data_IF_888968742058
#
_entry.id   IF_888968742058
#
_cell.length_a   1.000
_cell.length_b   1.000
_cell.length_c   1.000
_cell.angle_alpha   90.00
_cell.angle_beta   90.00
_cell.angle_gamma   90.00
#
_symmetry.space_group_name_H-M   'P 1'
#
loop_
_entity.id
_entity.type
_entity.pdbx_description
1 polymer ?
#
# COMPACT_ATOMS: atom_id res chain seq x y z
N UNK A 1 12.32 -0.02 -63.46
CA UNK A 1 11.97 1.68 -64.41
C UNK A 1 11.61 2.53 -63.44
N UNK A 2 12.00 3.59 -63.76
CA UNK A 2 12.18 5.19 -63.52
C UNK A 2 12.56 5.11 -61.79
N UNK A 3 13.21 5.82 -61.37
CA UNK A 3 13.48 6.90 -59.95
C UNK A 3 12.78 7.96 -59.96
N UNK A 4 12.14 7.99 -58.75
CA UNK A 4 12.07 9.34 -58.13
C UNK A 4 12.24 9.91 -57.03
N UNK A 5 13.23 10.35 -56.75
CA UNK A 5 13.58 10.79 -55.16
C UNK A 5 13.15 12.21 -55.26
N UNK A 6 11.66 12.39 -54.70
CA UNK A 6 11.29 14.14 -54.06
C UNK A 6 12.02 14.24 -52.77
N UNK A 7 13.02 15.32 -52.93
CA UNK A 7 13.70 16.25 -51.52
C UNK A 7 12.87 16.54 -51.00
N UNK A 8 12.65 16.30 -49.40
CA UNK A 8 12.42 16.66 -48.13
C UNK A 8 13.03 18.24 -47.96
N UNK A 9 12.03 19.10 -48.27
CA UNK A 9 12.56 20.88 -47.35
C UNK A 9 12.45 20.66 -45.85
N UNK A 10 13.85 21.33 -45.54
CA UNK A 10 14.22 21.20 -44.22
C UNK A 10 13.48 22.62 -43.06
N UNK A 11 12.25 22.32 -42.99
CA UNK A 11 11.83 23.75 -41.78
C UNK A 11 12.62 23.82 -41.12
N UNK A 12 13.00 25.38 -40.32
CA UNK A 12 13.93 25.91 -39.30
C UNK A 12 13.22 25.39 -38.05
N UNK A 13 13.47 24.37 -37.29
CA UNK A 13 13.26 24.72 -35.60
C UNK A 13 13.69 26.00 -35.13
N UNK A 14 12.47 26.39 -34.59
CA UNK A 14 12.50 27.68 -33.87
C UNK A 14 12.82 27.41 -32.63
N UNK A 15 14.01 27.18 -31.61
CA UNK A 15 13.99 26.48 -30.62
C UNK A 15 13.88 27.58 -29.86
N UNK A 16 12.63 27.50 -28.88
CA UNK A 16 11.86 28.47 -28.06
C UNK A 16 12.79 28.41 -26.44
N UNK A 17 13.92 28.68 -26.11
CA UNK A 17 14.40 28.23 -24.67
C UNK A 17 13.52 28.72 -23.58
N UNK A 18 12.82 28.02 -23.12
CA UNK A 18 12.76 28.52 -22.00
C UNK A 18 12.96 28.46 -20.69
N UNK A 19 13.69 29.92 -20.18
CA UNK A 19 14.41 30.28 -18.75
C UNK A 19 13.44 30.02 -17.98
N UNK A 20 13.94 28.78 -17.33
CA UNK A 20 12.73 28.57 -16.08
C UNK A 20 13.69 29.34 -14.52
N UNK A 21 13.70 30.06 -14.02
CA UNK A 21 14.29 30.65 -12.92
C UNK A 21 14.81 29.47 -11.83
N UNK A 22 15.88 29.52 -11.83
CA UNK A 22 16.20 28.30 -11.13
C UNK A 22 16.33 28.74 -9.63
N UNK A 23 15.23 28.42 -9.24
CA UNK A 23 14.73 28.91 -7.56
C UNK A 23 15.81 27.89 -6.65
N UNK A 24 16.43 28.78 -6.11
CA UNK A 24 17.45 27.89 -5.18
C UNK A 24 16.34 27.80 -4.54
N UNK A 25 15.86 26.02 -4.21
CA UNK A 25 15.73 25.75 -2.38
C UNK A 25 16.63 25.96 -1.61
N UNK A 26 16.02 27.10 -0.81
CA UNK A 26 16.99 26.95 0.51
C UNK A 26 16.34 25.94 1.40
N UNK A 27 17.27 24.98 1.53
CA UNK A 27 17.06 23.93 2.40
C UNK A 27 17.65 24.63 3.75
N UNK A 28 16.20 25.02 4.21
CA UNK A 28 16.76 25.26 5.51
C UNK A 28 17.30 24.62 6.33
N UNK A 29 18.62 25.02 7.30
CA UNK A 29 19.53 23.65 7.67
C UNK A 29 18.70 22.93 8.72
N UNK A 30 18.48 21.31 8.44
CA UNK A 30 18.62 20.85 10.06
C UNK A 30 18.46 21.14 10.74
N UNK A 31 17.53 21.97 11.51
CA UNK A 31 17.11 22.57 13.28
C UNK A 31 17.82 21.35 14.10
N UNK A 32 19.17 21.99 14.54
CA UNK A 32 19.77 21.04 15.79
C UNK A 32 19.09 21.01 16.58
N UNK A 33 18.94 19.16 17.03
CA UNK A 33 18.32 19.01 18.24
C UNK A 33 18.68 19.47 19.48
N UNK A 34 18.32 21.06 19.26
CA UNK A 34 18.93 21.65 20.78
C UNK A 34 17.27 21.67 21.62
N UNK A 35 17.83 21.35 22.93
CA UNK A 35 16.99 20.90 23.93
C UNK A 35 16.07 22.13 24.04
N UNK A 36 14.65 22.45 23.29
CA UNK A 36 14.27 23.51 23.48
C UNK A 36 13.58 23.37 25.24
N UNK A 37 13.47 22.35 25.86
CA UNK A 37 13.29 22.23 27.73
C UNK A 37 13.88 23.51 28.25
N UNK A 38 15.39 23.37 28.06
CA UNK A 38 16.61 24.09 28.88
C UNK A 38 16.42 25.48 28.22
N UNK A 39 16.17 26.15 26.95
CA UNK A 39 15.89 27.40 26.36
C UNK A 39 14.47 27.97 26.25
N UNK A 40 13.41 27.26 26.52
CA UNK A 40 12.38 27.42 26.07
C UNK A 40 11.42 27.14 27.24
N UNK A 41 11.01 26.11 27.75
CA UNK A 41 9.90 25.89 28.52
C UNK A 41 10.35 25.47 30.20
N UNK A 42 11.73 25.36 30.66
CA UNK A 42 12.10 25.53 31.92
C UNK A 42 11.50 26.59 32.67
N UNK A 43 11.96 27.67 31.94
CA UNK A 43 11.60 29.37 32.92
C UNK A 43 9.90 29.26 32.79
N UNK A 44 9.36 28.91 31.77
CA UNK A 44 7.95 28.48 32.43
C UNK A 44 7.33 27.96 33.44
N UNK A 45 7.86 26.66 33.70
CA UNK A 45 7.66 25.63 34.44
C UNK A 45 8.10 26.44 35.63
N UNK A 46 9.14 26.94 35.65
CA UNK A 46 9.47 27.65 37.13
C UNK A 46 8.43 28.61 37.33
N UNK A 47 8.04 29.19 36.83
CA UNK A 47 7.08 30.52 36.64
C UNK A 47 5.94 30.07 37.21
N UNK A 48 5.04 28.98 36.88
CA UNK A 48 4.21 28.90 36.58
C UNK A 48 3.72 27.30 37.75
N UNK A 49 4.50 26.36 37.85
CA UNK A 49 4.66 25.07 38.08
C UNK A 49 4.91 24.96 39.00
N UNK A 50 6.34 25.44 39.21
CA UNK A 50 7.06 24.57 40.35
C UNK A 50 7.59 25.14 41.76
N UNK A 51 5.93 26.36 41.88
CA UNK A 51 5.84 26.45 43.35
C UNK A 51 5.35 25.57 44.09
N UNK A 52 3.91 25.06 43.45
CA UNK A 52 3.40 23.73 43.81
C UNK A 52 3.14 22.44 43.37
N UNK A 53 4.62 22.24 42.27
CA UNK A 53 4.46 21.07 41.36
C UNK A 53 6.73 21.29 41.76
N UNK A 54 7.15 21.33 42.79
CA UNK A 54 8.42 21.79 42.74
C UNK A 54 9.18 20.36 43.88
N UNK A 55 10.52 20.65 44.32
CA UNK A 55 10.48 19.81 45.28
C UNK A 55 10.21 19.78 46.56
N UNK A 56 10.21 21.17 46.68
CA UNK A 56 9.67 21.54 47.99
C UNK A 56 8.27 21.57 48.04
N UNK A 57 7.14 21.44 47.47
CA UNK A 57 6.08 21.47 46.99
C UNK A 57 5.48 20.60 46.36
N UNK A 58 5.29 18.96 46.41
CA UNK A 58 4.73 18.44 46.00
C UNK A 58 3.19 17.51 45.58
N UNK A 59 2.47 18.88 45.28
CA UNK A 59 0.43 18.52 45.29
C UNK A 59 0.69 17.54 44.52
N UNK A 60 -0.41 16.57 44.44
CA UNK A 60 -0.72 15.76 43.28
C UNK A 60 0.39 14.40 43.34
N UNK A 61 1.20 14.66 44.33
CA UNK A 61 2.54 13.68 44.69
C UNK A 61 3.58 14.11 43.22
N UNK A 62 3.55 15.07 42.84
CA UNK A 62 3.87 15.67 41.39
C UNK A 62 5.50 16.53 41.34
N UNK A 63 6.34 15.97 40.93
CA UNK A 63 7.54 17.24 40.97
C UNK A 63 7.16 17.22 39.37
N UNK A 64 7.80 18.20 39.07
CA UNK A 64 8.39 18.49 37.92
C UNK A 64 9.58 19.20 37.70
N UNK A 65 10.83 19.52 38.69
CA UNK A 65 11.53 20.15 39.02
C UNK A 65 12.86 19.14 39.01
N UNK A 66 12.38 17.80 39.08
CA UNK A 66 13.49 16.62 38.47
C UNK A 66 13.32 16.49 36.45
N UNK A 67 12.51 16.76 36.22
CA UNK A 67 13.32 16.99 34.62
C UNK A 67 14.32 17.89 34.32
N UNK A 68 15.29 17.44 33.76
CA UNK A 68 16.01 18.26 33.36
C UNK A 68 16.59 18.66 32.17
N UNK A 69 15.84 17.44 31.04
CA UNK A 69 15.89 18.02 29.82
C UNK A 69 14.78 17.07 28.86
N UNK A 70 14.67 17.32 27.83
CA UNK A 70 13.20 16.33 26.96
C UNK A 70 13.29 15.19 27.41
N UNK A 71 14.70 14.52 27.12
CA UNK A 71 14.52 12.96 26.89
C UNK A 71 13.94 12.37 28.58
N UNK A 72 14.55 13.10 29.83
CA UNK A 72 13.60 12.99 31.22
C UNK A 72 12.14 13.10 31.07
N UNK A 73 11.64 13.65 30.39
CA UNK A 73 10.04 13.92 29.93
C UNK A 73 9.55 12.65 29.37
N UNK A 74 10.62 12.69 28.19
CA UNK A 74 10.18 11.65 27.01
C UNK A 74 10.21 10.33 27.94
N UNK A 75 10.67 9.91 29.01
CA UNK A 75 11.09 8.85 29.99
C UNK A 75 9.53 8.79 31.22
N UNK A 76 8.80 9.65 30.64
CA UNK A 76 7.67 10.08 31.34
C UNK A 76 6.48 10.00 30.63
N UNK A 77 6.31 9.17 29.68
CA UNK A 77 5.12 9.87 28.53
C UNK A 77 3.77 10.19 29.27
N UNK A 78 3.15 8.99 30.22
CA UNK A 78 1.74 9.62 30.67
C UNK A 78 1.73 10.32 31.31
N UNK A 79 2.42 10.73 32.59
CA UNK A 79 2.80 12.24 33.59
C UNK A 79 2.47 13.36 32.76
N UNK A 80 3.36 13.30 31.06
CA UNK A 80 3.25 14.71 30.22
C UNK A 80 1.92 14.73 29.89
N UNK A 81 1.05 13.65 29.48
CA UNK A 81 0.16 13.34 28.95
C UNK A 81 -0.77 13.75 29.92
N UNK A 82 -0.90 13.81 30.99
CA UNK A 82 -1.49 14.11 32.30
C UNK A 82 -1.63 15.69 32.14
N UNK A 83 0.04 16.23 31.96
CA UNK A 83 0.23 17.82 32.29
C UNK A 83 -0.35 18.83 31.03
N UNK A 84 0.27 18.10 29.87
CA UNK A 84 -0.44 18.65 28.57
C UNK A 84 -2.57 18.54 28.72
N UNK A 85 -2.73 17.57 29.02
CA UNK A 85 -4.34 17.74 29.35
C UNK A 85 -4.40 18.80 30.22
N UNK A 86 -4.03 18.65 31.13
CA UNK A 86 -4.56 20.18 32.64
C UNK A 86 -4.04 21.36 31.68
N UNK A 87 -2.81 21.44 31.45
CA UNK A 87 -2.82 22.55 31.18
C UNK A 87 -3.43 23.55 29.73
N UNK A 88 -3.80 22.46 29.27
CA UNK A 88 -5.17 23.31 27.36
C UNK A 88 -6.28 23.16 27.91
N UNK A 89 -6.33 21.62 28.92
CA UNK A 89 -7.81 22.56 30.13
C UNK A 89 -7.94 23.78 30.53
N UNK A 90 -7.43 24.68 30.71
CA UNK A 90 -6.53 25.81 31.92
C UNK A 90 -7.53 25.40 32.91
N UNK A 91 -6.99 24.08 33.73
CA UNK A 91 -7.42 23.36 35.26
C UNK A 91 -5.72 23.65 36.11
N UNK A 92 -4.66 23.56 35.45
CA UNK A 92 -3.32 23.95 36.05
C UNK A 92 -3.10 25.26 34.99
N UNK A 93 -2.55 26.51 35.75
CA UNK A 93 -2.37 26.24 36.74
C UNK A 93 -3.85 26.48 37.87
N UNK A 94 -3.93 26.21 38.87
CA UNK A 94 -5.38 27.09 39.63
C UNK A 94 -5.59 28.37 39.60
N UNK A 95 -6.60 28.55 39.77
CA UNK A 95 -7.34 30.33 39.29
C UNK A 95 -6.64 31.12 40.32
N UNK A 96 -6.56 30.68 41.50
CA UNK A 96 -5.57 31.56 42.47
C UNK A 96 -4.01 31.95 42.63
N UNK A 97 -3.45 31.20 41.12
CA UNK A 97 -2.00 31.19 41.10
C UNK A 97 -1.69 32.13 39.41
N UNK A 98 -0.78 32.45 39.51
CA UNK A 98 0.39 33.14 38.07
C UNK A 98 -0.71 32.10 36.92
N UNK A 99 -1.25 32.79 36.33
CA UNK A 99 -1.97 32.64 34.83
C UNK A 99 -0.62 32.32 33.40
N UNK A 100 -0.47 31.37 32.84
CA UNK A 100 0.28 31.12 31.42
C UNK A 100 -0.62 32.17 30.51
N UNK A 101 0.38 33.09 29.47
CA UNK A 101 -0.25 33.41 28.28
C UNK A 101 -0.96 32.38 27.00
N UNK A 102 -1.81 32.69 26.50
CA UNK A 102 -2.04 31.99 25.36
C UNK A 102 -1.11 31.06 24.39
N UNK A 103 0.04 32.31 24.11
CA UNK A 103 1.49 31.67 23.72
C UNK A 103 1.92 30.64 24.41
N UNK A 104 2.11 30.96 25.82
CA UNK A 104 2.50 30.23 26.17
C UNK A 104 2.57 29.21 26.98
N UNK A 105 0.98 28.92 27.10
CA UNK A 105 0.60 27.51 26.88
C UNK A 105 0.68 26.70 25.43
N UNK A 106 0.79 27.77 24.48
CA UNK A 106 1.00 26.94 23.18
C UNK A 106 2.62 26.35 23.59
N UNK A 107 3.51 27.51 23.62
CA UNK A 107 4.37 27.13 23.83
C UNK A 107 5.26 25.08 24.45
N UNK A 108 4.36 25.73 25.41
CA UNK A 108 4.84 24.23 26.60
C UNK A 108 4.27 22.97 25.67
N UNK A 109 2.70 23.02 25.14
CA UNK A 109 1.78 22.12 25.13
C UNK A 109 2.72 21.66 23.50
N UNK A 110 3.38 22.22 22.98
CA UNK A 110 4.14 21.93 21.45
C UNK A 110 5.18 21.43 21.74
N UNK A 111 6.14 21.84 22.70
CA UNK A 111 6.81 21.35 23.01
C UNK A 111 6.82 20.02 23.89
N UNK A 112 5.33 19.63 24.31
CA UNK A 112 5.29 18.41 25.05
C UNK A 112 4.61 17.31 23.45
N UNK A 113 4.04 17.96 22.56
CA UNK A 113 3.87 17.33 21.33
C UNK A 113 4.32 16.91 20.67
N UNK A 114 5.69 17.46 20.26
CA UNK A 114 6.67 17.35 19.10
C UNK A 114 8.20 16.75 19.32
N UNK A 115 8.28 17.35 20.67
CA UNK A 115 9.60 17.20 21.41
C UNK A 115 9.87 15.70 22.50
N UNK A 116 8.41 16.00 23.16
CA UNK A 116 8.12 14.81 24.30
C UNK A 116 7.74 13.78 23.19
N UNK A 117 6.42 13.66 22.84
CA UNK A 117 5.85 12.54 22.49
C UNK A 117 5.96 12.05 21.03
N UNK A 118 6.98 13.07 20.31
CA UNK A 118 7.45 12.37 19.13
C UNK A 118 6.57 12.55 18.18
N UNK A 119 5.73 13.19 18.32
CA UNK A 119 4.81 13.16 16.98
C UNK A 119 5.16 13.69 15.56
N UNK A 120 5.93 13.56 15.32
CA UNK A 120 6.42 13.92 14.13
C UNK A 120 6.54 12.59 12.87
N UNK A 121 5.96 12.86 11.51
CA UNK A 121 6.00 11.73 10.31
C UNK A 121 6.98 11.08 10.61
N UNK A 122 8.01 11.24 11.13
CA UNK A 122 9.06 9.92 10.75
C UNK A 122 9.09 9.26 12.19
N UNK A 123 8.72 9.69 13.12
CA UNK A 123 8.03 9.07 13.98
C UNK A 123 7.05 8.51 15.14
N UNK A 124 6.18 8.54 14.11
CA UNK A 124 4.94 8.21 14.29
C UNK A 124 4.59 6.94 15.50
N UNK A 125 4.04 6.63 16.75
CA UNK A 125 4.09 5.12 17.64
C UNK A 125 2.78 5.19 17.28
N UNK A 126 1.62 4.73 16.39
CA UNK A 126 0.55 4.63 16.82
C UNK A 126 -0.08 3.94 17.95
N UNK A 127 1.15 3.24 18.70
CA UNK A 127 0.72 2.31 20.08
C UNK A 127 0.17 1.19 20.03
N UNK A 128 -0.59 0.59 20.48
CA UNK A 128 -0.57 -1.14 20.57
C UNK A 128 -1.77 -0.65 19.80
N UNK A 129 -1.22 -1.91 18.31
CA UNK A 129 -2.42 -2.19 17.93
C UNK A 129 -3.04 -3.47 18.38
N UNK A 130 -4.44 -3.70 19.13
CA UNK A 130 -4.88 -5.19 19.12
C UNK A 130 -5.27 -5.96 17.70
N UNK A 131 -4.32 -7.09 17.82
CA UNK A 131 -5.15 -8.14 16.62
C UNK A 131 -6.43 -8.27 16.95
N UNK A 132 -6.68 -7.65 15.64
CA UNK A 132 -8.26 -8.15 15.21
C UNK A 132 -8.68 -8.56 14.04
N UNK A 133 -9.75 -9.54 14.32
CA UNK A 133 -10.15 -10.09 12.73
C UNK A 133 -10.59 -9.72 11.99
N UNK A 134 -11.06 -10.23 11.21
CA UNK A 134 -11.97 -9.77 10.01
C UNK A 134 -13.39 -10.01 10.63
N UNK A 135 -14.08 -8.53 9.71
CA UNK A 135 -15.34 -8.69 10.16
C UNK A 135 -16.31 -9.56 9.26
N UNK A 136 -17.27 -10.03 9.42
CA UNK A 136 -18.28 -10.52 8.05
C UNK A 136 -18.01 -9.95 7.00
N UNK A 137 -17.90 -8.58 6.78
CA UNK A 137 -17.72 -8.51 5.62
C UNK A 137 -16.21 -8.25 4.77
N UNK A 138 -15.62 -7.76 5.50
CA UNK A 138 -14.20 -8.20 5.14
C UNK A 138 -13.98 -9.66 4.50
N UNK A 139 -14.11 -10.58 5.68
CA UNK A 139 -14.05 -11.72 5.01
C UNK A 139 -14.45 -12.42 3.85
N UNK A 140 -15.90 -11.82 3.97
CA UNK A 140 -16.83 -12.08 2.62
C UNK A 140 -15.69 -11.58 0.81
N UNK A 141 -15.33 -10.00 1.22
CA UNK A 141 -14.62 -9.19 0.23
C UNK A 141 -13.40 -10.43 0.33
N UNK A 142 -12.57 -11.01 0.76
CA UNK A 142 -11.52 -11.65 0.99
C UNK A 142 -11.31 -12.87 0.06
N UNK A 143 -12.56 -13.55 0.65
CA UNK A 143 -12.90 -14.59 -0.41
C UNK A 143 -12.99 -14.53 -1.66
N UNK A 144 -13.92 -13.52 -1.65
CA UNK A 144 -14.15 -13.46 -3.55
C UNK A 144 -13.06 -13.13 -4.11
N UNK A 145 -12.39 -11.94 -3.44
CA UNK A 145 -10.64 -11.55 -3.84
C UNK A 145 -9.81 -12.83 -4.43
N UNK A 146 -9.77 -13.64 -3.26
CA UNK A 146 -8.42 -14.68 -3.42
C UNK A 146 -9.18 -15.64 -3.95
N UNK A 147 -10.62 -16.25 -3.66
CA UNK A 147 -11.02 -18.27 -4.56
C UNK A 147 -11.98 -17.18 -5.50
N UNK A 148 -12.52 -16.16 -6.08
CA UNK A 148 -13.07 -16.00 -6.60
C UNK A 148 -14.83 -16.39 -6.66
N UNK A 149 -15.15 -16.53 -5.91
CA UNK A 149 -16.24 -16.99 -4.99
C UNK A 149 -17.12 -16.00 -4.36
N UNK A 150 -18.23 -15.73 -4.63
CA UNK A 150 -18.89 -15.11 -3.61
C UNK A 150 -20.06 -15.75 -2.29
N UNK A 151 -19.24 -15.63 -1.77
CA UNK A 151 -19.74 -16.20 -0.41
C UNK A 151 -20.62 -15.18 0.71
N UNK A 152 -22.00 -16.03 0.62
CA UNK A 152 -23.43 -15.02 1.67
C UNK A 152 -22.59 -15.12 2.94
N UNK A 153 -21.87 -14.07 3.95
CA UNK A 153 -21.19 -14.41 4.85
C UNK A 153 -22.80 -14.41 5.85
N UNK A 154 -23.28 -13.32 5.35
CA UNK A 154 -24.50 -13.08 6.69
C UNK A 154 -25.20 -13.76 7.27
N UNK A 155 -25.42 -15.27 6.44
CA UNK A 155 -26.68 -16.22 6.62
C UNK A 155 -25.59 -17.46 7.31
N UNK A 156 -24.05 -16.99 7.33
CA UNK A 156 -23.09 -18.12 8.14
C UNK A 156 -22.65 -17.64 9.42
N UNK A 157 -22.10 -16.48 9.11
CA UNK A 157 -21.75 -15.87 10.56
C UNK A 157 -22.44 -15.19 11.64
N UNK A 158 -22.55 -15.13 12.63
CA UNK A 158 -23.35 -14.09 13.97
C UNK A 158 -22.72 -12.83 13.06
N UNK A 159 -23.76 -11.91 14.07
CA UNK A 159 -23.44 -10.52 13.62
C UNK A 159 -22.15 -9.91 14.44
N UNK A 160 -21.31 -9.26 13.71
CA UNK A 160 -20.10 -8.50 14.78
C UNK A 160 -20.66 -7.85 15.64
N UNK A 161 -19.80 -7.38 16.72
CA UNK A 161 -20.41 -5.86 17.38
C UNK A 161 -19.97 -5.10 17.04
N UNK A 162 -20.41 -3.62 17.67
CA UNK A 162 -20.21 -2.43 17.14
C UNK A 162 -19.15 -1.55 18.06
N UNK A 163 -18.08 -1.64 18.23
CA UNK A 163 -17.06 -0.16 19.05
C UNK A 163 -17.92 0.82 18.51
N UNK A 164 -18.02 2.47 19.30
CA UNK A 164 -18.39 3.78 18.64
C UNK A 164 -19.16 3.91 17.31
N UNK A 165 -19.95 3.04 17.28
CA UNK A 165 -20.94 2.92 15.89
C UNK A 165 -20.33 2.15 14.85
N UNK A 166 -19.07 1.31 14.96
CA UNK A 166 -18.37 1.00 13.95
C UNK A 166 -18.10 -0.55 13.91
N UNK A 167 -18.40 -1.29 12.80
CA UNK A 167 -18.28 -3.01 12.78
C UNK A 167 -16.88 -3.53 12.88
N UNK A 168 -15.57 -2.47 12.45
CA UNK A 168 -14.47 -2.34 12.64
C UNK A 168 -13.49 -2.53 13.55
N UNK A 169 -13.84 -1.73 14.64
CA UNK A 169 -13.31 -1.61 15.69
C UNK A 169 -12.59 -2.90 16.29
N UNK A 170 -11.28 -2.78 16.09
CA UNK A 170 -10.33 -4.02 16.79
C UNK A 170 -10.74 -4.40 17.79
N UNK A 171 -10.84 -3.63 19.06
CA UNK A 171 -11.22 -3.66 20.54
C UNK A 171 -12.83 -4.48 21.04
N UNK A 172 -13.81 -4.04 19.91
CA UNK A 172 -15.22 -4.71 19.60
C UNK A 172 -14.92 -6.31 19.46
N UNK A 173 -14.15 -6.08 17.99
CA UNK A 173 -13.98 -7.89 17.35
C UNK A 173 -13.81 -8.59 18.22
N UNK A 174 -14.16 -9.65 19.31
CA UNK A 174 -13.73 -10.79 19.64
C UNK A 174 -14.30 -11.98 18.93
N UNK A 175 -13.27 -13.27 19.39
CA UNK A 175 -13.38 -14.66 18.90
C UNK A 175 -13.96 -15.44 19.80
N UNK A 176 -15.35 -16.12 19.67
CA UNK A 176 -16.47 -16.85 20.40
C UNK A 176 -15.95 -17.95 19.96
N UNK A 177 -15.92 -19.54 20.73
CA UNK A 177 -16.33 -20.51 20.11
C UNK A 177 -17.40 -21.36 19.09
N UNK A 178 -18.61 -20.49 19.02
CA UNK A 178 -19.48 -20.72 17.89
C UNK A 178 -18.39 -19.77 16.53
N UNK A 179 -18.31 -18.40 16.61
CA UNK A 179 -17.73 -18.11 15.47
C UNK A 179 -16.36 -19.25 14.77
N UNK A 180 -15.45 -19.43 16.14
CA UNK A 180 -14.28 -20.84 15.23
C UNK A 180 -15.29 -21.80 14.69
N UNK A 181 -15.80 -22.65 14.99
CA UNK A 181 -16.80 -23.60 14.19
C UNK A 181 -17.21 -22.85 12.68
N UNK A 182 -18.17 -22.11 12.96
CA UNK A 182 -18.90 -21.07 11.73
C UNK A 182 -17.33 -21.01 10.82
N UNK A 183 -16.14 -20.30 11.43
CA UNK A 183 -14.77 -20.19 10.38
C UNK A 183 -14.70 -21.59 9.72
N UNK A 184 -14.73 -22.73 10.44
CA UNK A 184 -13.99 -24.00 10.23
C UNK A 184 -15.28 -24.80 8.89
N UNK A 185 -16.31 -24.36 9.47
CA UNK A 185 -17.70 -24.97 8.59
C UNK A 185 -17.70 -24.04 7.13
N UNK A 186 -17.50 -22.38 7.54
CA UNK A 186 -17.11 -21.89 5.91
C UNK A 186 -15.96 -22.06 5.10
N UNK A 187 -14.56 -22.54 5.30
CA UNK A 187 -13.60 -22.42 4.94
C UNK A 187 -13.73 -23.93 4.53
N UNK A 188 -14.62 -25.04 4.95
CA UNK A 188 -15.28 -26.29 4.12
C UNK A 188 -15.66 -25.84 2.78
N UNK A 189 -16.69 -25.33 2.98
CA UNK A 189 -17.40 -24.55 1.93
C UNK A 189 -16.79 -24.04 1.23
N UNK A 190 -15.93 -23.00 1.25
CA UNK A 190 -15.28 -22.21 0.36
C UNK A 190 -14.24 -23.28 -0.58
N UNK A 191 -13.62 -24.23 -0.09
CA UNK A 191 -12.82 -25.07 -0.44
C UNK A 191 -13.52 -26.37 -1.69
N UNK A 192 -14.83 -26.78 -0.99
CA UNK A 192 -15.24 -27.46 -1.73
C UNK A 192 -15.97 -26.51 -3.23
N UNK A 193 -16.38 -25.68 -3.44
CA UNK A 193 -16.55 -24.78 -4.30
C UNK A 193 -15.70 -24.26 -4.93
N UNK A 194 -14.48 -23.52 -4.38
CA UNK A 194 -12.75 -23.05 -5.49
C UNK A 194 -12.50 -23.63 -5.23
N UNK A 195 -11.96 -25.34 -5.01
CA UNK A 195 -10.96 -26.48 -5.30
C UNK A 195 -11.52 -27.54 -5.89
N UNK A 196 -11.19 -27.49 -7.40
CA UNK A 196 -11.73 -28.70 -8.55
C UNK A 196 -11.09 -29.94 -7.47
N UNK A 197 -12.52 -31.04 -7.78
CA UNK A 197 -11.81 -32.27 -7.51
C UNK A 197 -11.37 -33.20 -8.34
N UNK A 198 -11.71 -32.68 -9.82
CA UNK A 198 -10.92 -33.23 -10.49
C UNK A 198 -10.04 -32.01 -11.50
N UNK A 199 -8.82 -32.87 -12.20
CA UNK A 199 -7.58 -32.40 -12.25
C UNK A 199 -8.15 -31.64 -13.66
N UNK A 200 -8.30 -30.07 -13.74
CA UNK A 200 -8.73 -29.47 -14.93
C UNK A 200 -7.34 -29.75 -15.94
N UNK A 201 -7.24 -30.71 -17.11
CA UNK A 201 -6.16 -30.69 -17.77
C UNK A 201 -6.34 -29.88 -18.70
N UNK A 202 -5.93 -28.66 -18.67
CA UNK A 202 -6.46 -27.94 -20.04
C UNK A 202 -5.93 -28.50 -21.58
N UNK A 203 -6.93 -28.92 -22.56
CA UNK A 203 -6.56 -29.56 -23.26
C UNK A 203 -6.03 -28.52 -24.41
N UNK A 204 -4.66 -29.68 -24.58
CA UNK A 204 -3.41 -28.90 -25.27
C UNK A 204 -3.53 -29.60 -26.74
N UNK A 205 -3.76 -28.96 -27.38
CA UNK A 205 -3.54 -29.10 -28.84
C UNK A 205 -2.02 -28.84 -29.64
N UNK A 206 -1.67 -29.99 -29.78
CA UNK A 206 -0.01 -29.71 -30.63
C UNK A 206 -0.47 -29.47 -32.02
N UNK A 207 -0.26 -28.90 -33.21
CA UNK A 207 -0.39 -29.23 -34.55
C UNK A 207 0.66 -28.63 -34.99
N UNK A 208 1.46 -30.05 -35.97
CA UNK A 208 2.65 -29.52 -36.69
C UNK A 208 2.58 -28.28 -37.56
N UNK A 209 3.46 -27.68 -38.31
CA UNK A 209 3.20 -27.48 -39.46
C UNK A 209 3.45 -28.14 -40.59
N UNK A 210 3.64 -29.71 -40.62
CA UNK A 210 2.82 -30.28 -41.06
C UNK A 210 1.40 -30.63 -41.60
N UNK A 211 0.73 -29.83 -41.15
CA UNK A 211 -0.61 -30.42 -40.94
C UNK A 211 -1.48 -28.90 -41.40
N UNK A 212 -0.71 -27.57 -41.63
CA UNK A 212 -0.97 -26.44 -42.24
C UNK A 212 -0.74 -27.02 -43.73
N UNK A 213 -1.84 -26.80 -44.34
CA UNK A 213 -1.98 -27.55 -46.22
C UNK A 213 -2.42 -26.40 -46.82
N UNK A 214 -2.38 -25.98 -48.11
CA UNK A 214 -2.59 -24.99 -49.38
C UNK A 214 -4.15 -25.40 -49.56
N UNK A 215 -5.07 -24.98 -50.33
CA UNK A 215 -6.34 -25.38 -51.13
C UNK A 215 -5.91 -26.09 -52.03
N UNK A 216 -4.81 -27.04 -52.36
CA UNK A 216 -4.47 -28.35 -53.23
C UNK A 216 -3.55 -29.14 -52.76
N UNK A 217 -3.39 -28.82 -51.35
CA UNK A 217 -2.57 -29.89 -50.45
C UNK A 217 -0.92 -29.99 -51.01
N UNK A 218 -0.09 -29.58 -51.77
CA UNK A 218 0.56 -29.47 -52.68
C UNK A 218 1.73 -28.96 -51.71
N UNK A 219 1.35 -27.77 -50.69
CA UNK A 219 2.37 -27.20 -50.12
C UNK A 219 1.87 -26.97 -48.82
N UNK A 220 3.00 -27.31 -47.68
CA UNK A 220 2.57 -27.89 -46.43
C UNK A 220 3.70 -26.97 -45.65
N UNK A 221 2.93 -26.12 -44.04
CA UNK A 221 3.86 -25.08 -43.66
C UNK A 221 5.00 -25.56 -42.90
N UNK A 222 5.83 -26.61 -43.02
CA UNK A 222 7.18 -27.19 -42.45
C UNK A 222 8.11 -26.70 -43.80
N UNK A 223 7.44 -26.18 -44.99
CA UNK A 223 8.04 -26.24 -46.46
C UNK A 223 7.48 -24.92 -47.06
N UNK A 224 7.72 -23.61 -46.42
CA UNK A 224 7.69 -22.54 -46.93
C UNK A 224 8.66 -21.59 -47.57
N UNK A 225 8.24 -21.44 -48.85
CA UNK A 225 9.31 -20.41 -49.45
C UNK A 225 8.86 -19.32 -49.35
N UNK A 226 9.93 -17.96 -48.99
CA UNK A 226 9.48 -16.61 -48.52
C UNK A 226 9.59 -15.84 -49.42
N UNK A 227 9.87 -16.48 -50.90
CA UNK A 227 10.22 -15.49 -51.92
C UNK A 227 9.02 -15.65 -52.57
N UNK A 228 8.05 -16.52 -52.44
CA UNK A 228 6.42 -16.96 -52.88
C UNK A 228 5.61 -16.23 -51.65
N UNK A 229 4.56 -15.66 -52.00
CA UNK A 229 3.20 -15.78 -51.08
C UNK A 229 3.02 -17.16 -51.24
N UNK A 230 2.52 -17.39 -50.43
CA UNK A 230 1.48 -18.84 -49.96
C UNK A 230 0.62 -18.91 -48.27
N UNK A 231 -0.12 -19.33 -48.88
CA UNK A 231 -1.08 -19.75 -47.60
C UNK A 231 -1.62 -21.23 -47.29
N UNK A 232 -1.09 -21.42 -46.38
CA UNK A 232 -1.70 -22.63 -45.39
C UNK A 232 -2.70 -22.33 -44.47
N UNK A 233 -3.39 -23.84 -44.55
CA UNK A 233 -4.34 -23.42 -43.58
C UNK A 233 -4.25 -24.88 -42.64
N UNK A 234 -4.53 -24.50 -40.86
CA UNK A 234 -4.81 -25.99 -40.42
C UNK A 234 -6.24 -25.35 -40.07
N UNK A 235 -7.54 -26.34 -40.09
CA UNK A 235 -8.78 -26.19 -39.03
C UNK A 235 -9.46 -26.91 -37.86
N UNK A 236 -9.18 -26.60 -36.72
CA UNK A 236 -9.04 -27.50 -35.32
C UNK A 236 -10.34 -27.21 -35.00
N UNK A 237 -11.24 -28.07 -34.52
CA UNK A 237 -12.70 -28.57 -33.89
C UNK A 237 -12.12 -28.19 -32.11
N UNK A 238 -13.13 -27.04 -31.90
CA UNK A 238 -13.18 -26.37 -30.77
C UNK A 238 -14.71 -26.85 -29.99
N UNK A 239 -14.25 -28.15 -28.89
CA UNK A 239 -15.94 -28.54 -28.33
C UNK A 239 -16.45 -27.81 -27.21
N UNK A 240 -15.41 -27.15 -26.65
CA UNK A 240 -16.23 -26.26 -25.09
C UNK A 240 -16.42 -25.10 -25.84
N UNK A 241 -17.05 -23.94 -25.27
CA UNK A 241 -16.87 -22.99 -25.06
C UNK A 241 -15.92 -22.33 -23.90
N UNK A 242 -15.15 -21.37 -24.23
CA UNK A 242 -13.84 -21.01 -23.16
C UNK A 242 -13.31 -19.74 -23.98
N UNK A 243 -12.13 -19.02 -23.32
CA UNK A 243 -11.31 -18.50 -23.82
C UNK A 243 -10.16 -19.55 -23.75
N UNK A 244 -9.34 -19.28 -25.35
CA UNK A 244 -8.50 -19.86 -25.95
C UNK A 244 -6.96 -18.99 -26.49
N UNK A 245 -5.78 -19.62 -25.95
CA UNK A 245 -4.60 -19.01 -25.80
C UNK A 245 -4.34 -19.61 -27.28
N UNK A 246 -3.98 -19.05 -28.20
CA UNK A 246 -3.64 -19.56 -29.52
C UNK A 246 -2.23 -19.18 -30.13
N UNK A 247 -0.84 -19.58 -29.98
CA UNK A 247 0.63 -19.80 -30.14
C UNK A 247 0.29 -19.99 -31.34
N UNK A 248 1.23 -19.08 -32.53
CA UNK A 248 1.28 -19.44 -33.68
C UNK A 248 2.86 -19.09 -34.14
N UNK A 249 4.01 -20.53 -33.69
CA UNK A 249 5.36 -20.15 -33.57
C UNK A 249 5.30 -20.63 -35.16
N UNK A 250 5.92 -19.31 -35.47
CA UNK A 250 7.47 -19.70 -37.35
C UNK A 250 8.86 -19.33 -37.37
N UNK A 251 9.16 -20.27 -37.64
CA UNK A 251 11.00 -20.12 -37.54
C UNK A 251 11.54 -20.20 -38.99
N UNK A 252 12.14 -19.15 -39.10
CA UNK A 252 12.88 -19.03 -40.30
C UNK A 252 14.08 -19.79 -40.29
N UNK A 253 14.53 -20.83 -41.10
CA UNK A 253 15.39 -21.96 -41.11
C UNK A 253 16.30 -21.41 -42.49
N UNK A 254 17.19 -21.00 -42.27
CA UNK A 254 18.28 -21.04 -43.64
C UNK A 254 18.88 -22.31 -43.21
N UNK A 255 19.12 -22.90 -44.27
CA UNK A 255 20.01 -24.22 -44.36
C UNK A 255 21.29 -23.73 -45.19
N UNK A 256 22.29 -23.52 -44.27
CA UNK A 256 23.54 -23.37 -44.91
C UNK A 256 23.97 -22.85 -46.21
N UNK A 257 24.18 -22.02 -47.04
CA UNK A 257 25.10 -21.47 -48.12
C UNK A 257 23.92 -21.43 -49.39
N UNK A 258 22.21 -22.10 -49.55
CA UNK A 258 21.93 -22.11 -50.89
C UNK A 258 20.19 -21.30 -50.71
N UNK A 259 19.42 -21.57 -49.82
CA UNK A 259 18.20 -20.70 -49.17
C UNK A 259 18.09 -20.09 -48.09
N UNK A 260 17.86 -18.82 -48.25
CA UNK A 260 17.83 -17.97 -46.83
C UNK A 260 15.87 -17.87 -46.86
N UNK A 261 15.51 -17.79 -47.77
CA UNK A 261 13.81 -17.54 -47.44
C UNK A 261 13.12 -18.46 -47.02
N UNK A 262 13.85 -20.00 -46.46
CA UNK A 262 12.74 -21.10 -45.89
C UNK A 262 11.76 -20.40 -44.62
N UNK A 263 11.00 -20.94 -44.58
CA UNK A 263 9.94 -20.44 -43.50
C UNK A 263 9.20 -22.13 -42.82
N UNK A 264 9.58 -22.44 -41.55
CA UNK A 264 8.83 -23.66 -41.39
C UNK A 264 7.35 -22.65 -40.00
N UNK A 265 5.97 -23.45 -39.90
CA UNK A 265 5.36 -23.31 -38.84
C UNK A 265 5.70 -24.28 -37.70
N UNK A 266 5.65 -24.33 -36.52
CA UNK A 266 6.00 -25.30 -35.85
C UNK A 266 5.22 -25.24 -34.73
#
# INVERSE_FOLDING_TARGET
MLTNVKGRRRWPLVSVCLLIPLSHLIVAPARGDEDRFATQVQALLQNYCYDCHGESTQEGMLNLQQFQSTADANARPELMWSVLKNLRAHVMPPADAAQPTAEEIEQIASWIKFDVFRLTPEHLDPGRLTVRRLNRREYGNTIHDLMGIRFETDLIFPPDDSGHGFDNVGDALSFSPLLLEKYLQAARLVVAQAVPTVTYITPQQEVSGREFVDNTGATRGHHLDGKRAATVIKRVNVSEQGLYHIDVHVKLHGSFEFDPARYVVT
#
